data_IF_987612191554
#
_entry.id   IF_987612191554
#
_cell.length_a   1.000
_cell.length_b   1.000
_cell.length_c   1.000
_cell.angle_alpha   90.00
_cell.angle_beta   90.00
_cell.angle_gamma   90.00
#
_symmetry.space_group_name_H-M   'P 1'
#
loop_
_entity.id
_entity.type
_entity.pdbx_description
1 polymer ?
#
# COMPACT_ATOMS: atom_id res chain seq x y z
N UNK A 1 1.73 -14.59 -11.10
CA UNK A 1 0.85 -13.12 -11.27
C UNK A 1 0.01 -13.22 -11.83
N UNK A 2 0.30 -14.02 -13.36
CA UNK A 2 -0.55 -13.35 -14.76
C UNK A 2 -2.01 -14.19 -14.26
N UNK A 3 -2.30 -15.32 -13.24
CA UNK A 3 -3.51 -15.75 -13.15
C UNK A 3 -4.65 -14.53 -11.84
N UNK A 4 -4.14 -14.00 -11.14
CA UNK A 4 -4.98 -12.87 -10.60
C UNK A 4 -5.11 -12.01 -11.76
N UNK A 5 -4.94 -11.67 -12.95
CA UNK A 5 -5.21 -10.64 -13.85
C UNK A 5 -6.63 -11.25 -14.49
N UNK A 6 -6.79 -13.07 -14.82
CA UNK A 6 -7.72 -13.56 -15.03
C UNK A 6 -8.69 -14.37 -14.29
N UNK A 7 -8.32 -13.76 -12.84
CA UNK A 7 -9.04 -14.07 -11.85
C UNK A 7 -10.28 -12.50 -11.72
N UNK A 8 -9.38 -11.52 -11.27
CA UNK A 8 -10.02 -10.55 -11.57
C UNK A 8 -10.80 -10.09 -12.58
N UNK A 9 -10.30 -10.40 -13.86
CA UNK A 9 -11.72 -10.26 -14.98
C UNK A 9 -12.58 -11.15 -14.72
N UNK A 10 -12.19 -12.62 -14.49
CA UNK A 10 -13.88 -13.21 -14.09
C UNK A 10 -14.91 -12.76 -13.47
N UNK A 11 -13.99 -11.82 -12.21
CA UNK A 11 -14.84 -11.75 -10.89
C UNK A 11 -15.54 -10.15 -11.65
N UNK A 12 -14.75 -9.37 -12.03
CA UNK A 12 -15.73 -8.29 -13.12
C UNK A 12 -17.03 -8.73 -13.70
N UNK A 13 -16.71 -9.49 -14.74
CA UNK A 13 -17.54 -9.58 -15.56
C UNK A 13 -18.87 -10.55 -14.48
N UNK A 14 -18.74 -11.16 -13.80
CA UNK A 14 -19.62 -11.80 -12.66
C UNK A 14 -20.83 -10.38 -12.06
N UNK A 15 -19.75 -9.56 -11.40
CA UNK A 15 -20.19 -8.59 -10.54
C UNK A 15 -21.42 -7.61 -11.98
N UNK A 16 -20.92 -7.46 -13.31
CA UNK A 16 -21.36 -7.06 -14.18
C UNK A 16 -22.65 -7.80 -14.32
N UNK A 17 -22.32 -8.99 -14.95
CA UNK A 17 -23.70 -10.04 -15.38
C UNK A 17 -25.09 -10.10 -13.68
N UNK A 18 -24.07 -9.60 -12.68
CA UNK A 18 -24.92 -9.95 -11.47
C UNK A 18 -25.88 -8.12 -11.29
N UNK A 19 -25.16 -6.67 -11.39
CA UNK A 19 -25.64 -6.03 -11.79
C UNK A 19 -27.17 -5.84 -12.36
N UNK A 20 -26.42 -6.47 -13.84
CA UNK A 20 -27.83 -6.12 -14.65
C UNK A 20 -29.12 -7.25 -14.51
N UNK A 21 -28.62 -8.32 -13.84
CA UNK A 21 -30.25 -9.24 -13.68
C UNK A 21 -30.73 -8.87 -12.79
N UNK A 22 -29.90 -8.08 -11.48
CA UNK A 22 -30.78 -7.51 -10.09
C UNK A 22 -30.96 -6.31 -10.12
N UNK A 23 -30.95 -5.32 -11.29
CA UNK A 23 -31.29 -4.23 -12.19
C UNK A 23 -32.63 -3.54 -11.74
N UNK A 24 -33.96 -4.58 -11.60
CA UNK A 24 -35.09 -4.85 -11.39
C UNK A 24 -35.47 -4.93 -10.34
N UNK A 25 -34.98 -5.54 -9.36
CA UNK A 25 -35.10 -6.17 -8.12
C UNK A 25 -35.30 -5.17 -6.79
N UNK A 26 -36.60 -5.49 -6.22
CA UNK A 26 -36.77 -4.74 -5.21
C UNK A 26 -35.86 -4.08 -3.95
N UNK A 27 -35.78 -2.94 -3.40
CA UNK A 27 -34.35 -2.66 -2.69
C UNK A 27 -34.20 -2.87 -1.64
N UNK A 28 -32.76 -3.38 -1.28
CA UNK A 28 -32.78 -3.94 -0.29
C UNK A 28 -32.66 -3.28 1.46
N UNK A 29 -33.42 -3.35 2.19
CA UNK A 29 -33.07 -2.32 3.21
C UNK A 29 -32.30 -3.29 4.38
N UNK A 30 -31.19 -2.17 4.21
CA UNK A 30 -30.14 -2.80 5.40
C UNK A 30 -30.67 -1.63 7.08
N UNK A 31 -30.07 -2.52 7.77
CA UNK A 31 -30.50 -2.27 8.94
C UNK A 31 -29.13 -2.41 10.18
N UNK A 32 -28.95 -1.43 10.48
CA UNK A 32 -27.46 -1.34 11.17
C UNK A 32 -27.83 -0.29 12.71
N UNK A 33 -27.77 -0.92 13.92
CA UNK A 33 -27.99 -0.17 14.92
C UNK A 33 -29.46 1.25 14.86
N UNK A 34 -28.83 2.20 14.82
CA UNK A 34 -30.12 3.18 14.79
C UNK A 34 -30.13 3.59 13.34
N UNK A 35 -29.53 3.18 12.14
CA UNK A 35 -29.62 3.43 10.56
C UNK A 35 -30.65 2.67 10.01
N UNK A 36 -31.47 2.84 9.23
CA UNK A 36 -32.43 2.43 8.28
C UNK A 36 -32.06 2.74 7.20
N UNK A 37 -31.79 2.02 5.79
CA UNK A 37 -31.16 2.44 4.77
C UNK A 37 -32.11 1.56 3.40
N UNK A 38 -32.45 1.99 2.80
CA UNK A 38 -33.09 1.31 1.53
C UNK A 38 -32.27 1.90 0.14
N UNK A 39 -31.92 0.69 -0.62
CA UNK A 39 -31.17 1.26 -1.70
C UNK A 39 -31.09 -0.40 -2.82
N UNK A 40 -30.43 -0.27 -4.21
CA UNK A 40 -30.61 -1.57 -4.70
C UNK A 40 -29.30 -2.20 -4.35
N UNK A 41 -29.64 -3.73 -4.44
CA UNK A 41 -28.40 -4.76 -4.07
C UNK A 41 -26.98 -4.83 -4.83
N UNK A 42 -26.86 -3.59 -5.73
CA UNK A 42 -25.65 -3.34 -6.54
C UNK A 42 -24.51 -2.37 -5.79
N UNK A 43 -26.09 -1.24 -5.31
CA UNK A 43 -25.45 0.33 -4.62
C UNK A 43 -24.65 -0.72 -3.31
N UNK A 44 -25.53 -1.66 -2.70
CA UNK A 44 -25.25 -1.72 -0.87
C UNK A 44 -23.56 -2.66 -1.18
N UNK A 45 -23.67 -3.50 -2.37
CA UNK A 45 -22.07 -3.87 -2.49
C UNK A 45 -21.32 -3.17 -2.93
N UNK A 46 -21.13 -2.02 -4.00
CA UNK A 46 -20.29 -1.28 -4.13
C UNK A 46 -19.65 -0.26 -3.15
N UNK A 47 -20.48 0.15 -2.39
CA UNK A 47 -20.44 0.80 -1.71
C UNK A 47 -19.63 0.25 -0.20
N UNK A 48 -19.96 -0.83 0.40
CA UNK A 48 -19.82 -1.88 1.29
C UNK A 48 -18.45 -2.25 0.94
N UNK A 49 -17.64 -2.66 -0.34
CA UNK A 49 -16.43 -2.66 -0.82
C UNK A 49 -15.67 -1.37 -1.01
N UNK A 50 -15.90 -0.30 -1.37
CA UNK A 50 -15.83 0.78 -1.10
C UNK A 50 -15.37 1.60 0.38
N UNK A 51 -16.69 0.89 1.11
CA UNK A 51 -16.01 1.62 2.84
C UNK A 51 -14.93 0.19 3.28
N UNK A 52 -14.90 -0.49 3.19
CA UNK A 52 -13.82 -1.32 3.42
C UNK A 52 -12.58 -1.18 2.73
N UNK A 53 -12.42 -0.28 1.26
CA UNK A 53 -11.47 0.08 0.92
C UNK A 53 -10.58 0.96 1.68
N UNK A 54 -11.53 2.13 1.82
CA UNK A 54 -11.15 3.09 2.72
C UNK A 54 -10.87 2.79 4.41
N UNK A 55 -11.53 1.94 4.93
CA UNK A 55 -11.27 1.53 6.22
C UNK A 55 -9.63 0.66 5.96
N UNK A 56 -9.12 -0.15 4.74
CA UNK A 56 -8.04 -0.68 4.94
C UNK A 56 -6.79 0.67 5.05
N UNK A 57 -6.63 1.76 3.94
CA UNK A 57 -6.35 2.50 3.60
C UNK A 57 -5.93 3.34 4.94
N UNK A 58 -7.27 3.62 5.86
CA UNK A 58 -7.30 4.26 7.21
C UNK A 58 -6.27 4.07 8.36
N UNK A 59 -6.08 2.54 8.64
CA UNK A 59 -5.22 1.75 8.67
C UNK A 59 -3.87 1.76 8.31
N UNK A 60 -3.90 1.56 7.29
CA UNK A 60 -2.53 1.15 6.75
C UNK A 60 -1.94 2.35 6.48
N UNK A 61 -2.42 3.73 6.27
CA UNK A 61 -1.39 5.15 5.68
C UNK A 61 -0.42 5.33 7.00
N UNK A 62 -0.78 5.67 8.74
CA UNK A 62 -0.35 5.39 9.46
C UNK A 62 1.13 4.88 9.34
N UNK A 63 1.14 3.46 9.22
CA UNK A 63 2.05 2.63 9.08
C UNK A 63 2.78 2.68 8.37
N UNK A 64 2.73 2.86 6.95
CA UNK A 64 3.27 3.05 5.82
C UNK A 64 4.34 4.33 5.93
N UNK A 65 3.26 5.56 6.34
CA UNK A 65 5.09 6.95 6.92
C UNK A 65 5.50 6.19 7.95
N UNK A 66 5.32 5.77 9.09
CA UNK A 66 6.35 5.50 10.10
C UNK A 66 7.38 4.62 9.43
N UNK A 67 6.74 3.47 8.58
CA UNK A 67 7.77 3.34 8.20
C UNK A 67 8.71 3.87 6.73
N UNK A 68 8.12 5.11 6.53
CA UNK A 68 8.90 5.55 5.72
C UNK A 68 10.11 6.61 6.05
N UNK A 69 9.39 7.01 7.61
CA UNK A 69 10.91 7.53 8.34
C UNK A 69 11.00 6.67 8.68
N UNK A 70 11.38 5.76 9.38
CA UNK A 70 12.40 4.48 9.80
C UNK A 70 13.40 4.15 8.68
N UNK A 71 12.79 3.93 7.27
CA UNK A 71 13.57 3.50 6.46
C UNK A 71 14.69 4.81 6.41
N UNK A 72 14.17 5.74 6.48
CA UNK A 72 15.28 7.25 6.16
C UNK A 72 16.20 7.19 7.14
N UNK A 73 15.82 6.98 8.01
CA UNK A 73 16.47 7.19 9.63
C UNK A 73 17.80 5.99 9.55
N UNK A 74 17.63 4.72 9.35
CA UNK A 74 18.17 3.57 9.42
C UNK A 74 19.15 3.66 7.75
N UNK A 75 18.82 4.34 6.49
CA UNK A 75 19.87 4.66 5.30
C UNK A 75 20.60 5.69 5.94
N UNK A 76 20.18 6.90 6.68
CA UNK A 76 21.04 7.79 7.25
C UNK A 76 22.58 6.78 8.41
N UNK A 77 21.88 6.10 9.10
CA UNK A 77 22.99 5.20 10.15
C UNK A 77 23.41 5.00 9.25
N UNK A 78 23.57 4.27 8.26
CA UNK A 78 24.46 3.20 7.05
C UNK A 78 25.38 4.21 6.56
N UNK A 79 24.83 5.40 6.29
CA UNK A 79 25.91 6.05 4.96
C UNK A 79 26.77 6.71 6.79
N UNK A 80 25.96 6.91 7.20
CA UNK A 80 27.47 7.91 8.10
C UNK A 80 28.24 6.60 9.14
N UNK A 81 27.48 5.30 9.43
CA UNK A 81 28.59 4.14 9.99
C UNK A 81 29.58 4.03 8.38
N UNK A 82 29.21 4.05 7.45
CA UNK A 82 30.02 3.91 6.09
C UNK A 82 31.03 5.15 5.72
N UNK A 83 30.55 6.09 6.32
CA UNK A 83 31.80 7.55 6.39
C UNK A 83 32.44 7.04 7.32
N UNK A 84 32.30 6.94 8.56
CA UNK A 84 33.23 6.67 9.85
C UNK A 84 34.26 5.41 9.53
N UNK A 85 33.44 4.41 8.96
CA UNK A 85 34.37 3.44 8.66
C UNK A 85 35.56 3.57 7.77
N UNK A 86 35.02 3.76 6.42
CA UNK A 86 36.04 4.20 5.35
C UNK A 86 36.64 5.61 5.40
N UNK A 87 36.38 6.86 5.84
CA UNK A 87 36.84 8.08 5.72
C UNK A 87 38.21 8.25 6.63
N UNK A 88 38.95 6.86 7.74
CA UNK A 88 40.10 6.89 7.87
C UNK A 88 40.71 5.76 7.85
N UNK A 89 40.34 5.19 7.19
CA UNK A 89 41.41 4.35 6.15
C UNK A 89 42.05 4.97 4.79
N UNK A 90 40.99 6.15 4.28
CA UNK A 90 41.57 6.68 3.49
C UNK A 90 42.51 7.97 3.73
N UNK A 91 42.65 8.35 4.89
CA UNK A 91 43.49 9.44 5.49
C UNK A 91 44.51 9.10 6.20
N UNK A 92 44.79 7.82 6.24
CA UNK A 92 45.93 6.85 6.69
C UNK A 92 46.88 6.62 5.61
N UNK A 93 46.54 6.73 4.24
CA UNK A 93 47.53 6.52 2.89
C UNK A 93 48.16 7.76 2.39
N UNK A 94 48.94 8.72 3.42
CA UNK A 94 49.79 9.34 2.66
C UNK A 94 50.98 8.55 2.66
N UNK A 95 51.02 8.27 1.43
CA UNK A 95 52.60 7.50 0.64
C UNK A 95 53.25 8.75 1.38
N UNK A 96 54.56 8.69 1.71
CA UNK A 96 55.83 9.77 1.63
C UNK A 96 56.16 9.96 0.27
N UNK A 97 56.63 10.91 -0.15
CA UNK A 97 57.16 11.23 -1.75
C UNK A 97 58.57 10.49 -1.24
N UNK A 98 58.59 9.38 -2.76
CA UNK A 98 59.70 8.63 -3.28
C UNK A 98 60.94 9.36 -3.65
N UNK A 99 61.87 9.51 -2.91
CA UNK A 99 63.14 10.45 -3.10
C UNK A 99 64.16 9.34 -3.98
N UNK A 100 63.87 9.28 -5.04
CA UNK A 100 64.77 8.74 -6.17
C UNK A 100 66.36 9.30 -5.63
N UNK A 101 67.53 8.47 -5.19
CA UNK A 101 69.01 8.58 -5.46
C UNK A 101 69.78 7.53 -4.59
#
# INVERSE_FOLDING_TARGET
MQFFYWLTLIAVIAIAIFAVQNSSAPPVAIKFLVWRFETSLIYTILGSIGAGGLLVLFFWIPRAIKGSIHKRELKKQIENLETVLYKPAALGQEVPPSKET
#
